data_IF_568976431936
#
_entry.id   IF_568976431936
#
_cell.length_a   1.000
_cell.length_b   1.000
_cell.length_c   1.000
_cell.angle_alpha   90.00
_cell.angle_beta   90.00
_cell.angle_gamma   90.00
#
_symmetry.space_group_name_H-M   'P 1'
#
loop_
_entity.id
_entity.type
_entity.pdbx_description
1 polymer ?
#
# COMPACT_ATOMS: atom_id res chain seq x y z
N UNK A 1 -53.22 -11.96 -13.54
CA UNK A 1 -52.21 -12.47 -13.44
C UNK A 1 -50.78 -11.91 -13.91
N UNK A 2 -50.36 -11.37 -13.18
CA UNK A 2 -48.91 -11.28 -13.66
C UNK A 2 -47.76 -12.65 -13.45
N UNK A 3 -47.04 -12.43 -14.10
CA UNK A 3 -45.73 -13.09 -14.22
C UNK A 3 -44.15 -12.22 -13.83
N UNK A 4 -43.76 -12.04 -12.99
CA UNK A 4 -42.74 -12.42 -12.11
C UNK A 4 -41.26 -11.92 -12.51
N UNK A 5 -41.23 -11.64 -11.15
CA UNK A 5 -39.55 -10.73 -12.08
C UNK A 5 -38.32 -12.09 -11.63
N UNK A 6 -37.52 -12.12 -12.90
CA UNK A 6 -36.14 -13.10 -12.78
C UNK A 6 -35.15 -12.35 -12.46
N UNK A 7 -34.89 -12.30 -11.05
CA UNK A 7 -33.58 -12.52 -10.33
C UNK A 7 -32.85 -13.09 -10.73
N UNK A 8 -31.72 -12.72 -10.97
CA UNK A 8 -30.24 -13.26 -12.09
C UNK A 8 -29.19 -12.61 -12.09
N UNK A 9 -28.41 -12.63 -11.41
CA UNK A 9 -27.00 -12.09 -11.67
C UNK A 9 -26.22 -10.81 -11.43
N UNK A 10 -26.06 -10.63 -10.24
CA UNK A 10 -25.03 -9.31 -9.19
C UNK A 10 -23.87 -9.81 -8.45
N UNK A 11 -23.64 -10.78 -8.09
CA UNK A 11 -22.73 -11.30 -7.29
C UNK A 11 -21.22 -11.57 -7.99
N UNK A 12 -21.63 -11.92 -9.24
CA UNK A 12 -20.30 -12.48 -9.94
C UNK A 12 -19.48 -11.16 -10.45
N UNK A 13 -19.84 -10.45 -11.32
CA UNK A 13 -19.97 -8.88 -11.70
C UNK A 13 -18.95 -7.95 -11.05
N UNK A 14 -19.38 -7.88 -9.69
CA UNK A 14 -18.80 -7.04 -9.17
C UNK A 14 -17.14 -7.44 -7.90
N UNK A 15 -17.58 -8.81 -8.21
CA UNK A 15 -15.88 -9.32 -7.27
C UNK A 15 -15.07 -9.59 -8.97
N UNK A 16 -15.46 -9.95 -10.11
CA UNK A 16 -14.77 -9.69 -11.47
C UNK A 16 -14.00 -8.39 -11.57
N UNK A 17 -15.02 -7.38 -11.41
CA UNK A 17 -14.64 -6.03 -11.53
C UNK A 17 -13.69 -5.44 -10.35
N UNK A 18 -13.64 -5.61 -9.00
CA UNK A 18 -12.53 -5.67 -8.03
C UNK A 18 -11.37 -6.50 -8.03
N UNK A 19 -11.44 -7.62 -9.02
CA UNK A 19 -10.36 -8.48 -9.00
C UNK A 19 -9.41 -7.63 -10.65
N UNK A 20 -10.34 -7.25 -11.76
CA UNK A 20 -9.56 -6.24 -12.85
C UNK A 20 -8.91 -5.42 -12.53
N UNK A 21 -9.55 -4.67 -11.47
CA UNK A 21 -9.48 -3.61 -11.23
C UNK A 21 -7.76 -3.33 -10.43
N UNK A 22 -7.74 -4.83 -9.23
CA UNK A 22 -6.18 -4.37 -8.26
C UNK A 22 -5.24 -4.96 -9.70
N UNK A 23 -5.70 -5.26 -10.39
CA UNK A 23 -5.15 -6.47 -11.65
C UNK A 23 -4.03 -5.29 -12.36
N UNK A 24 -5.35 -4.14 -12.89
CA UNK A 24 -4.46 -2.86 -13.41
C UNK A 24 -3.66 -2.23 -12.52
N UNK A 25 -4.27 -1.92 -11.41
CA UNK A 25 -3.59 -1.55 -10.26
C UNK A 25 -2.30 -1.95 -10.16
N UNK A 26 -2.07 -2.99 -9.63
CA UNK A 26 -0.88 -3.87 -9.90
C UNK A 26 0.08 -3.30 -11.42
N UNK A 27 -0.34 -3.46 -12.30
CA UNK A 27 0.67 -3.39 -13.27
C UNK A 27 1.12 -2.23 -13.80
N UNK A 28 -0.15 -1.42 -13.32
CA UNK A 28 0.55 0.58 -13.08
C UNK A 28 1.66 0.92 -12.55
N UNK A 29 1.60 0.24 -10.99
CA UNK A 29 2.37 0.09 -10.51
C UNK A 29 3.43 -0.26 -10.27
N UNK A 30 3.61 -1.47 -11.40
CA UNK A 30 5.05 -2.03 -11.29
C UNK A 30 5.52 -1.27 -12.76
N UNK A 31 4.97 -0.75 -13.31
CA UNK A 31 5.79 -0.30 -14.40
C UNK A 31 6.31 1.41 -14.04
N UNK A 32 5.28 1.95 -13.06
CA UNK A 32 5.90 2.79 -12.53
C UNK A 32 7.54 2.72 -11.44
N UNK A 33 7.56 1.97 -10.73
CA UNK A 33 8.37 1.57 -9.79
C UNK A 33 9.73 1.11 -10.93
N UNK A 34 8.93 0.38 -12.37
CA UNK A 34 10.37 -0.19 -12.98
C UNK A 34 11.28 1.53 -13.40
N UNK A 35 10.04 2.21 -13.54
CA UNK A 35 10.44 3.73 -14.60
C UNK A 35 10.84 4.92 -13.46
N UNK A 36 10.75 4.78 -12.44
CA UNK A 36 11.15 5.55 -11.50
C UNK A 36 11.52 5.23 -9.80
N UNK A 37 12.93 5.48 -9.42
CA UNK A 37 13.19 5.09 -7.86
C UNK A 37 11.96 5.85 -7.00
N UNK A 38 11.91 4.68 -6.21
CA UNK A 38 11.38 4.23 -4.56
C UNK A 38 12.00 6.08 -3.93
N UNK A 39 11.30 6.50 -3.44
CA UNK A 39 11.85 7.75 -2.29
C UNK A 39 11.20 7.02 -1.07
N UNK A 40 12.02 7.55 -0.07
CA UNK A 40 11.71 6.78 1.33
C UNK A 40 12.01 8.70 2.32
N UNK A 41 11.67 8.70 3.53
CA UNK A 41 12.28 9.30 4.03
C UNK A 41 13.53 9.40 4.75
N UNK A 42 14.47 10.29 4.67
CA UNK A 42 15.86 10.55 4.94
C UNK A 42 16.01 10.70 6.44
N UNK A 43 17.13 10.19 7.26
CA UNK A 43 17.31 10.19 8.78
C UNK A 43 17.23 11.50 9.61
N UNK A 44 17.25 12.28 8.53
CA UNK A 44 17.19 13.51 9.09
C UNK A 44 15.52 14.22 9.16
N UNK A 45 14.52 13.65 8.47
CA UNK A 45 13.16 13.96 8.32
C UNK A 45 13.01 12.95 9.41
N UNK A 46 13.12 11.70 9.38
CA UNK A 46 12.78 10.44 10.59
C UNK A 46 13.48 11.41 11.84
N UNK A 47 14.20 11.94 12.24
CA UNK A 47 14.64 12.16 13.43
C UNK A 47 15.38 10.93 13.87
N UNK A 48 16.15 10.38 13.16
CA UNK A 48 16.85 9.25 13.27
C UNK A 48 17.54 9.66 14.77
N UNK A 49 18.60 10.02 15.42
CA UNK A 49 19.40 10.62 16.17
C UNK A 49 18.45 10.93 17.64
N UNK A 50 17.78 10.81 17.78
CA UNK A 50 16.61 11.80 18.60
C UNK A 50 15.38 11.28 18.69
N UNK A 51 14.83 10.41 17.69
CA UNK A 51 13.48 9.77 18.36
C UNK A 51 13.91 8.23 18.29
N UNK A 52 13.31 7.21 19.63
CA UNK A 52 13.44 6.31 19.25
C UNK A 52 12.83 5.49 18.18
N UNK A 53 13.03 4.16 18.12
CA UNK A 53 12.20 3.31 16.86
C UNK A 53 12.08 2.22 17.80
N UNK A 54 10.46 1.77 17.45
CA UNK A 54 10.23 0.64 18.23
C UNK A 54 9.52 -0.40 16.49
N UNK A 55 9.94 -1.49 17.03
CA UNK A 55 9.89 -2.85 16.02
C UNK A 55 8.94 -3.44 16.46
N UNK A 56 8.37 -3.48 15.90
CA UNK A 56 7.11 -5.30 16.27
C UNK A 56 7.83 -6.34 15.67
N UNK A 57 7.70 -7.26 16.61
CA UNK A 57 8.60 -8.79 16.11
C UNK A 57 6.88 -9.11 15.26
N UNK A 58 5.55 -8.73 15.90
CA UNK A 58 4.51 -8.90 14.44
C UNK A 58 4.43 -7.65 13.41
N UNK A 59 4.86 -7.93 12.28
CA UNK A 59 4.65 -6.98 11.27
C UNK A 59 3.28 -6.62 10.82
N UNK A 60 2.77 -5.52 11.30
CA UNK A 60 1.38 -5.04 10.42
C UNK A 60 0.57 -4.57 9.33
N UNK A 61 -0.32 -5.55 9.02
CA UNK A 61 -0.95 -5.29 7.41
C UNK A 61 -1.35 -3.69 7.67
N UNK A 62 -0.70 -3.08 6.57
CA UNK A 62 -1.40 -1.63 6.35
C UNK A 62 -1.68 -1.15 5.25
N UNK A 63 -2.67 -0.34 4.62
CA UNK A 63 -2.09 0.29 3.73
C UNK A 63 -1.20 1.78 3.74
N UNK A 64 -0.31 2.06 2.89
CA UNK A 64 0.48 3.31 2.77
C UNK A 64 0.45 4.03 1.61
N UNK A 65 0.65 5.20 1.38
CA UNK A 65 1.25 5.63 0.29
C UNK A 65 2.45 6.19 0.02
N UNK A 66 3.33 5.79 -0.96
CA UNK A 66 4.49 5.42 -1.21
C UNK A 66 4.77 6.95 -2.54
N UNK A 67 5.63 7.07 -3.16
CA UNK A 67 6.28 7.63 -3.65
C UNK A 67 7.19 7.37 -4.68
N UNK A 68 7.33 7.05 -6.06
CA UNK A 68 8.16 6.88 -7.18
C UNK A 68 8.16 7.92 -7.81
N UNK A 69 9.55 8.51 -7.92
CA UNK A 69 9.65 9.93 -8.74
C UNK A 69 8.41 10.69 -8.15
N UNK A 70 7.80 11.01 -9.43
CA UNK A 70 6.53 12.32 -9.41
C UNK A 70 5.21 11.10 -8.62
N UNK A 71 5.23 10.25 -9.30
CA UNK A 71 3.99 9.20 -8.93
C UNK A 71 4.01 8.92 -7.11
N UNK A 72 2.39 9.50 -6.21
CA UNK A 72 1.69 8.77 -5.36
C UNK A 72 0.91 7.94 -6.12
N UNK A 73 1.42 6.23 -4.97
CA UNK A 73 0.55 5.18 -5.09
C UNK A 73 0.32 5.02 -3.88
N UNK A 74 -0.61 4.25 -3.80
CA UNK A 74 -1.80 3.30 -2.22
C UNK A 74 -0.86 2.07 -2.59
N UNK A 75 -0.30 1.48 -1.95
CA UNK A 75 0.27 0.05 -1.66
C UNK A 75 -0.46 -0.78 -0.29
N UNK A 76 -0.65 -1.95 -0.35
CA UNK A 76 -0.42 -3.09 0.58
C UNK A 76 0.66 -3.26 1.14
N UNK A 77 0.82 -3.04 2.19
CA UNK A 77 2.36 -3.29 2.56
C UNK A 77 2.03 -3.83 4.20
N UNK A 78 3.13 -4.05 5.09
CA UNK A 78 3.26 -3.91 6.19
C UNK A 78 4.39 -2.94 7.05
N UNK A 79 4.07 -2.79 8.56
CA UNK A 79 4.81 -1.96 8.77
C UNK A 79 5.57 -2.80 10.35
N UNK A 80 6.56 -2.49 9.82
CA UNK A 80 8.25 -3.38 10.39
C UNK A 80 8.73 -2.80 11.62
N UNK A 81 8.60 -0.97 11.38
CA UNK A 81 9.53 -0.10 12.64
C UNK A 81 8.54 1.22 12.08
N UNK A 82 8.72 2.08 13.57
CA UNK A 82 8.11 3.29 13.49
C UNK A 82 9.16 3.68 14.39
N UNK A 83 8.23 5.49 14.81
CA UNK A 83 8.40 6.56 15.63
C UNK A 83 7.18 7.03 15.77
N UNK A 84 7.44 8.17 16.11
CA UNK A 84 6.48 8.94 16.70
C UNK A 84 6.16 9.87 14.97
N UNK A 85 6.58 10.23 14.11
CA UNK A 85 6.75 11.04 13.11
C UNK A 85 6.42 10.02 11.50
N UNK A 86 7.12 8.99 12.19
CA UNK A 86 7.37 8.00 10.86
C UNK A 86 7.66 6.18 11.10
N UNK A 87 7.09 5.64 9.44
CA UNK A 87 6.57 4.43 9.48
C UNK A 87 7.98 3.81 8.63
N UNK A 88 8.10 2.74 8.62
CA UNK A 88 9.33 2.02 7.95
C UNK A 88 8.30 0.64 7.58
N UNK A 89 7.93 0.91 6.15
CA UNK A 89 7.35 -0.42 5.67
C UNK A 89 7.94 -1.00 4.61
N UNK A 90 7.50 -2.22 4.61
CA UNK A 90 7.82 -3.89 3.56
C UNK A 90 6.88 -3.75 3.18
N UNK A 91 6.90 -3.60 1.67
CA UNK A 91 5.80 -4.34 0.63
C UNK A 91 6.37 -5.19 -0.73
N UNK A 92 5.56 -5.59 -1.34
CA UNK A 92 6.34 -5.80 -2.64
C UNK A 92 5.35 -5.37 -4.02
N UNK A 93 6.82 -5.70 -5.24
CA UNK A 93 6.47 -4.91 -6.50
C UNK A 93 6.64 -5.99 -7.65
N UNK A 94 5.71 -6.70 -8.35
CA UNK A 94 6.03 -7.92 -8.73
C UNK A 94 6.45 -9.28 -8.09
N UNK A 95 7.71 -9.38 -8.30
CA UNK A 95 8.62 -10.34 -7.80
C UNK A 95 9.68 -9.22 -6.74
N UNK A 96 10.18 -7.60 -6.52
CA UNK A 96 10.16 -7.43 -6.00
C UNK A 96 9.89 -6.71 -4.35
N UNK A 97 10.53 -7.28 -3.42
CA UNK A 97 10.54 -6.70 -2.10
C UNK A 97 10.97 -5.25 -1.98
N UNK A 98 10.30 -4.21 -1.44
CA UNK A 98 11.08 -3.49 -1.19
C UNK A 98 10.55 -2.66 0.00
N UNK A 99 11.06 -1.17 0.30
CA UNK A 99 11.33 -1.28 1.80
C UNK A 99 11.86 0.43 1.98
N UNK A 100 10.64 1.47 2.36
CA UNK A 100 10.90 2.79 2.77
C UNK A 100 10.36 3.38 3.82
N UNK A 101 10.50 4.12 4.39
CA UNK A 101 9.80 4.83 5.03
C UNK A 101 9.00 6.31 4.74
N UNK A 102 7.82 6.16 5.78
CA UNK A 102 7.00 7.17 4.66
C UNK A 102 6.17 7.78 6.22
N UNK A 103 5.70 9.12 6.35
CA UNK A 103 5.07 9.80 7.19
C UNK A 103 3.97 9.09 7.83
N UNK A 104 3.86 8.90 8.96
CA UNK A 104 2.87 8.04 10.16
C UNK A 104 1.30 8.18 9.58
N UNK A 105 1.64 9.74 9.10
CA UNK A 105 0.30 9.75 8.90
C UNK A 105 -0.59 9.30 7.28
N UNK A 106 0.33 9.00 6.48
CA UNK A 106 0.74 8.25 4.77
C UNK A 106 0.33 6.93 5.12
N UNK A 107 0.43 5.87 6.15
CA UNK A 107 -0.30 5.02 6.81
C UNK A 107 -1.57 4.92 7.15
N UNK A 108 -2.70 3.94 6.80
CA UNK A 108 -3.38 3.56 7.47
C UNK A 108 -3.68 2.06 8.12
N UNK A 109 -4.32 1.73 8.95
CA UNK A 109 -4.07 0.63 9.15
C UNK A 109 -4.97 -0.59 8.70
N UNK A 110 -5.30 -1.66 7.91
CA UNK A 110 -6.00 -2.97 7.86
C UNK A 110 -6.71 -3.10 8.57
N UNK A 111 -7.90 -2.93 8.72
CA UNK A 111 -9.38 -3.51 9.80
C UNK A 111 -9.39 -4.78 9.50
#
# INVERSE_FOLDING_TARGET
MRPDEGKSGMGTSKRYAEYYDRQMDNRILQRIAEENPLQSLTAEERREDTLPVTRDPHPKACKAWVRFGPHAMLVDAVVVVWNDLACGIQFTVGDKELRCWVWANAVSAVA
#
